data_IF_156031839931
#
_entry.id   IF_156031839931
#
_cell.length_a   1.000
_cell.length_b   1.000
_cell.length_c   1.000
_cell.angle_alpha   90.00
_cell.angle_beta   90.00
_cell.angle_gamma   90.00
#
_symmetry.space_group_name_H-M   'P 1'
#
loop_
_entity.id
_entity.type
_entity.pdbx_description
1 polymer ?
#
# COMPACT_ATOMS: atom_id res chain seq x y z
N UNK A 1 -30.03 7.17 5.34
CA UNK A 1 -28.89 7.84 4.97
C UNK A 1 -27.62 6.64 5.39
N UNK A 2 -26.99 6.02 4.51
CA UNK A 2 -25.96 5.49 5.27
C UNK A 2 -24.73 6.38 5.44
N UNK A 3 -24.23 6.15 6.71
CA UNK A 3 -23.23 7.11 7.46
C UNK A 3 -22.51 6.44 6.69
N UNK A 4 -21.66 7.52 5.88
CA UNK A 4 -20.01 7.37 4.80
C UNK A 4 -19.07 7.17 5.99
N UNK A 5 -18.86 6.05 6.38
CA UNK A 5 -17.46 5.66 6.99
C UNK A 5 -16.78 5.25 6.04
N UNK A 6 -16.04 5.65 5.09
CA UNK A 6 -14.91 5.58 4.73
C UNK A 6 -13.85 4.60 5.08
N UNK A 7 -14.01 3.50 4.06
CA UNK A 7 -13.26 2.06 4.37
C UNK A 7 -11.72 2.38 4.57
N UNK A 8 -11.35 1.71 5.61
CA UNK A 8 -9.53 1.84 6.14
C UNK A 8 -8.95 1.83 4.23
N UNK A 9 -9.54 0.38 4.31
CA UNK A 9 -8.74 0.16 2.80
C UNK A 9 -8.88 1.24 1.56
N UNK A 10 -10.00 2.01 1.21
CA UNK A 10 -9.98 2.87 0.55
C UNK A 10 -9.23 4.02 0.91
N UNK A 11 -9.01 4.49 2.71
CA UNK A 11 -8.03 5.72 2.96
C UNK A 11 -6.51 5.07 3.03
N UNK A 12 -6.02 3.74 3.01
CA UNK A 12 -4.57 3.72 2.94
C UNK A 12 -4.59 3.31 0.87
N UNK A 13 -5.63 3.06 -0.04
CA UNK A 13 -5.07 3.16 -1.40
C UNK A 13 -5.15 4.34 -1.38
N UNK A 14 -5.98 5.39 -1.30
CA UNK A 14 -5.76 6.94 -1.58
C UNK A 14 -4.52 7.50 -1.34
N UNK A 15 -3.96 7.26 -0.05
CA UNK A 15 -2.61 7.69 0.57
C UNK A 15 -1.22 6.82 -0.32
N UNK A 16 -1.27 5.80 -1.17
CA UNK A 16 -0.01 4.74 -0.78
C UNK A 16 -0.28 4.95 -3.12
N UNK A 17 -1.14 4.74 -2.98
CA UNK A 17 -1.24 4.85 -4.93
C UNK A 17 -0.33 5.88 -5.07
N UNK A 18 -0.76 7.00 -4.89
CA UNK A 18 -0.54 8.20 -5.08
C UNK A 18 1.64 8.26 -4.97
N UNK A 19 2.02 7.40 -3.73
CA UNK A 19 3.50 7.34 -3.57
C UNK A 19 4.14 6.37 -5.04
N UNK A 20 3.42 5.43 -4.92
CA UNK A 20 3.97 4.27 -5.52
C UNK A 20 3.92 4.76 -6.75
N UNK A 21 3.08 5.35 -7.76
CA UNK A 21 3.19 5.91 -8.81
C UNK A 21 4.36 7.21 -8.75
N UNK A 22 4.68 7.77 -8.15
CA UNK A 22 5.90 8.73 -7.97
C UNK A 22 7.05 7.92 -8.07
N UNK A 23 7.00 6.88 -7.47
CA UNK A 23 8.22 5.42 -7.19
C UNK A 23 8.41 4.86 -8.68
N UNK A 24 7.67 4.92 -9.43
CA UNK A 24 7.57 3.58 -10.93
C UNK A 24 6.98 2.63 -10.73
N UNK A 25 6.13 2.60 -9.69
CA UNK A 25 5.51 1.47 -9.67
C UNK A 25 3.87 1.66 -9.42
N UNK A 26 2.69 0.23 -9.90
CA UNK A 26 1.54 0.12 -10.07
C UNK A 26 1.08 -0.33 -8.76
N UNK A 27 0.44 0.00 -8.03
CA UNK A 27 -0.39 -0.83 -7.06
C UNK A 27 -1.56 -1.44 -7.31
N UNK A 28 -1.36 -2.61 -7.57
CA UNK A 28 -2.60 -3.43 -7.84
C UNK A 28 -3.85 -4.35 -6.83
N UNK A 29 -3.11 -4.49 -5.50
CA UNK A 29 -3.91 -4.48 -4.73
C UNK A 29 -3.08 -4.61 -3.17
N UNK A 30 -4.34 -4.02 -2.24
CA UNK A 30 -4.10 -4.01 -0.78
C UNK A 30 -4.98 -4.60 0.25
N UNK A 31 -4.45 -5.57 0.78
CA UNK A 31 -4.96 -6.08 2.05
C UNK A 31 -4.66 -6.15 3.42
N UNK A 32 -5.28 -5.77 4.08
CA UNK A 32 -5.18 -5.03 5.57
C UNK A 32 -6.19 -6.38 6.45
N UNK A 33 -4.64 -7.23 7.14
CA UNK A 33 -5.04 -7.91 8.35
C UNK A 33 -4.85 -7.34 9.77
N UNK A 34 -5.87 -6.64 10.37
CA UNK A 34 -5.64 -5.82 11.91
C UNK A 34 -6.08 -7.69 12.52
N UNK A 35 -4.59 -7.49 13.40
CA UNK A 35 -4.17 -8.49 14.86
C UNK A 35 -3.67 -7.86 15.68
N UNK A 36 -4.10 -8.77 17.05
CA UNK A 36 -3.53 -8.05 18.45
C UNK A 36 -2.38 -7.54 18.86
N UNK A 37 -2.19 -6.28 18.58
CA UNK A 37 -0.39 -5.74 18.88
C UNK A 37 0.21 -6.08 17.55
N UNK A 38 0.44 -6.59 16.61
CA UNK A 38 0.59 -6.05 15.43
C UNK A 38 -0.24 -6.16 14.21
N UNK A 39 -0.62 -5.53 13.47
CA UNK A 39 -1.68 -5.52 12.12
C UNK A 39 -0.47 -5.50 10.94
N UNK A 40 -0.99 -6.63 9.62
CA UNK A 40 -0.28 -6.58 9.15
C UNK A 40 -1.25 -6.08 7.41
N UNK A 41 0.07 -5.26 6.45
CA UNK A 41 -0.57 -4.59 5.74
C UNK A 41 0.47 -5.29 4.33
N UNK A 42 -0.43 -5.81 3.30
CA UNK A 42 0.37 -5.98 2.32
C UNK A 42 -0.19 -5.42 0.89
N UNK A 43 0.68 -5.01 0.35
CA UNK A 43 0.67 -4.27 -0.85
C UNK A 43 1.11 -5.23 -2.37
N UNK A 44 0.40 -5.40 -3.06
CA UNK A 44 0.93 -6.10 -4.30
C UNK A 44 0.67 -4.82 -5.75
N UNK A 45 2.28 -4.97 -5.89
CA UNK A 45 2.91 -3.72 -6.80
C UNK A 45 3.38 -4.33 -8.40
N UNK A 46 3.38 -3.76 -9.23
CA UNK A 46 3.57 -4.13 -10.26
C UNK A 46 4.67 -2.92 -11.20
N UNK A 47 5.49 -3.33 -12.25
CA UNK A 47 6.30 -2.33 -12.73
C UNK A 47 6.99 -2.78 -14.53
N UNK A 48 6.43 -1.71 -15.35
CA UNK A 48 7.00 -2.47 -16.68
C UNK A 48 8.03 -3.29 -16.67
N UNK A 49 9.07 -3.12 -16.01
CA UNK A 49 10.44 -3.80 -16.11
C UNK A 49 10.84 -4.64 -14.89
N UNK A 50 9.33 -5.66 -14.68
CA UNK A 50 9.68 -6.66 -13.78
C UNK A 50 9.01 -5.34 -12.48
N UNK A 51 9.32 -6.15 -11.23
CA UNK A 51 9.64 -6.33 -9.66
C UNK A 51 10.45 -7.38 -9.30
N UNK A 52 11.67 -6.31 -8.60
CA UNK A 52 12.40 -7.89 -7.80
C UNK A 52 12.59 -7.27 -6.28
N UNK A 53 13.20 -7.86 -5.83
CA UNK A 53 13.32 -7.92 -4.12
C UNK A 53 14.02 -6.25 -3.66
N UNK A 54 14.53 -5.89 -4.27
CA UNK A 54 15.15 -4.32 -4.27
C UNK A 54 14.22 -3.53 -4.45
N UNK A 55 13.33 -3.40 -4.78
CA UNK A 55 12.17 -2.88 -5.39
C UNK A 55 11.02 -3.26 -4.37
N UNK A 56 10.84 -4.42 -3.49
CA UNK A 56 9.87 -4.64 -2.72
C UNK A 56 10.67 -4.09 -1.20
N UNK A 57 11.78 -4.05 -1.16
CA UNK A 57 12.63 -3.39 -0.43
C UNK A 57 12.41 -1.81 0.13
N UNK A 58 12.43 -0.95 -1.20
CA UNK A 58 12.62 0.46 -1.53
C UNK A 58 11.03 0.90 -1.03
N UNK A 59 9.89 -0.47 -1.35
CA UNK A 59 8.51 0.46 -1.30
C UNK A 59 8.43 0.16 0.29
N UNK A 60 8.74 -0.92 0.45
CA UNK A 60 8.37 -0.95 2.20
C UNK A 60 8.83 0.35 2.89
N UNK A 61 10.50 0.87 2.84
CA UNK A 61 10.81 1.89 3.77
C UNK A 61 10.21 3.24 3.42
N UNK A 62 9.71 2.85 2.10
CA UNK A 62 8.86 4.72 1.71
C UNK A 62 7.46 4.41 2.42
N UNK A 63 7.16 3.50 2.52
CA UNK A 63 5.85 3.16 3.14
C UNK A 63 6.12 3.33 4.34
N UNK A 64 6.90 2.70 4.82
CA UNK A 64 7.08 2.79 6.59
C UNK A 64 7.48 3.90 7.03
N UNK A 65 7.91 5.27 6.24
CA UNK A 65 7.92 6.70 6.67
C UNK A 65 7.01 7.29 7.29
N UNK A 66 5.73 7.06 6.03
CA UNK A 66 4.71 7.92 6.56
C UNK A 66 3.47 6.97 7.44
N UNK A 67 3.56 5.47 7.13
CA UNK A 67 2.64 5.26 8.28
C UNK A 67 3.12 4.55 10.19
#
# INVERSE_FOLDING_TARGET
MKTVTVDLRERLWALLEPLLTRLGYELVELDYAPGHGRSLLRLYIDAQAGVGLDDCERVSREVSSIL
#
